data_IF_420347532870
#
_entry.id   IF_420347532870
#
_cell.length_a   1.000
_cell.length_b   1.000
_cell.length_c   1.000
_cell.angle_alpha   90.00
_cell.angle_beta   90.00
_cell.angle_gamma   90.00
#
_symmetry.space_group_name_H-M   'P 1'
#
loop_
_entity.id
_entity.type
_entity.pdbx_description
1 polymer ?
#
# COMPACT_ATOMS: atom_id res chain seq x y z
N UNK A 1 37.43 -21.04 3.24
CA UNK A 1 38.10 -21.98 2.82
C UNK A 1 39.68 -21.23 2.80
N UNK A 2 39.80 -20.03 2.47
CA UNK A 2 41.34 -19.52 2.14
C UNK A 2 41.43 -19.46 3.81
N UNK A 3 41.12 -19.40 5.15
CA UNK A 3 41.60 -19.40 6.57
C UNK A 3 42.27 -20.71 6.93
N UNK A 4 41.34 -21.61 6.42
CA UNK A 4 41.81 -22.97 6.71
C UNK A 4 42.56 -23.06 6.20
N UNK A 5 43.11 -23.14 4.88
CA UNK A 5 44.00 -23.56 4.07
C UNK A 5 45.96 -22.57 4.95
N UNK A 6 45.74 -21.35 5.20
CA UNK A 6 46.77 -20.82 5.86
C UNK A 6 47.03 -21.26 7.21
N UNK A 7 45.78 -21.80 7.95
CA UNK A 7 46.07 -22.17 9.37
C UNK A 7 46.52 -23.97 9.28
N UNK A 8 46.54 -24.48 8.41
CA UNK A 8 47.05 -25.90 7.46
C UNK A 8 48.41 -25.84 7.43
N UNK A 9 49.02 -25.03 6.55
CA UNK A 9 49.90 -24.98 6.02
C UNK A 9 50.83 -24.14 7.45
N UNK A 10 50.20 -22.93 7.97
CA UNK A 10 51.41 -22.74 9.37
C UNK A 10 51.84 -24.01 10.40
N UNK A 11 50.76 -24.99 10.79
CA UNK A 11 50.87 -25.99 11.54
C UNK A 11 51.87 -27.13 10.78
N UNK A 12 51.45 -27.13 9.45
CA UNK A 12 52.62 -28.57 9.13
C UNK A 12 53.69 -27.85 9.33
N UNK A 13 54.13 -26.49 9.04
CA UNK A 13 55.08 -25.90 9.10
C UNK A 13 55.93 -26.04 10.26
N UNK A 14 55.06 -25.91 11.42
CA UNK A 14 55.29 -25.43 12.73
C UNK A 14 55.82 -26.85 13.58
N UNK A 15 55.12 -28.03 12.89
CA UNK A 15 55.00 -29.41 13.18
C UNK A 15 56.28 -30.43 12.67
N UNK A 16 56.86 -30.47 11.15
CA UNK A 16 58.20 -30.27 10.77
C UNK A 16 59.48 -30.18 11.59
N UNK A 17 59.15 -28.43 11.72
CA UNK A 17 60.20 -27.56 12.73
C UNK A 17 60.63 -28.01 14.12
N UNK A 18 59.10 -28.55 14.67
CA UNK A 18 59.09 -28.98 16.12
C UNK A 18 59.84 -30.32 16.69
N UNK A 19 60.06 -31.04 15.06
CA UNK A 19 59.57 -32.48 15.39
C UNK A 19 61.67 -32.62 15.14
N UNK A 20 62.20 -31.57 14.71
CA UNK A 20 63.68 -31.42 14.66
C UNK A 20 64.89 -30.89 15.99
N UNK A 21 64.01 -30.67 16.97
CA UNK A 21 64.34 -29.69 17.85
C UNK A 21 63.81 -30.49 19.10
N UNK A 22 64.54 -30.98 20.08
CA UNK A 22 64.45 -31.60 21.97
C UNK A 22 62.76 -32.28 21.52
N UNK A 23 63.11 -33.18 23.08
CA UNK A 23 62.49 -34.19 23.59
C UNK A 23 61.81 -33.58 24.55
N UNK A 24 60.62 -32.86 23.86
CA UNK A 24 59.33 -32.63 24.66
C UNK A 24 58.06 -32.81 24.00
N UNK A 25 57.65 -34.36 24.19
CA UNK A 25 56.27 -34.84 23.63
C UNK A 25 55.28 -34.33 23.72
N UNK A 26 55.23 -33.64 25.29
CA UNK A 26 54.17 -33.32 26.13
C UNK A 26 53.16 -31.92 25.20
N UNK A 27 54.32 -31.29 24.66
CA UNK A 27 53.72 -30.14 24.29
C UNK A 27 53.74 -29.96 23.21
N UNK A 28 54.28 -30.94 22.38
CA UNK A 28 53.70 -31.42 20.69
C UNK A 28 52.50 -32.29 20.96
N UNK A 29 52.01 -33.08 21.60
CA UNK A 29 50.98 -33.89 21.94
C UNK A 29 49.44 -32.66 22.51
N UNK A 30 50.05 -32.03 23.43
CA UNK A 30 49.15 -30.80 23.56
C UNK A 30 48.48 -29.34 22.81
N UNK A 31 49.67 -29.42 21.67
CA UNK A 31 49.34 -28.50 20.38
C UNK A 31 48.59 -29.26 19.32
N UNK A 32 48.76 -30.43 19.34
CA UNK A 32 48.19 -31.48 18.55
C UNK A 32 46.43 -31.88 18.92
N UNK A 33 45.92 -31.60 20.29
CA UNK A 33 45.11 -32.08 20.84
C UNK A 33 44.13 -30.86 20.60
N UNK A 34 44.89 -29.75 21.03
CA UNK A 34 44.23 -28.05 20.97
C UNK A 34 43.47 -27.76 19.30
N UNK A 35 44.76 -28.26 18.40
CA UNK A 35 44.35 -28.24 16.88
C UNK A 35 43.21 -28.95 16.92
N UNK A 36 42.79 -30.35 17.59
CA UNK A 36 41.59 -31.19 17.15
C UNK A 36 40.80 -30.83 17.77
N UNK A 37 40.68 -30.23 18.66
CA UNK A 37 39.42 -29.77 19.51
C UNK A 37 39.15 -28.58 18.81
N UNK A 38 39.97 -26.98 17.85
CA UNK A 38 39.76 -26.27 17.64
C UNK A 38 38.74 -26.56 15.69
N UNK A 39 39.32 -28.05 14.99
CA UNK A 39 38.55 -28.66 14.20
C UNK A 39 37.16 -28.98 14.51
N UNK A 40 36.91 -29.65 15.85
CA UNK A 40 36.19 -30.47 16.12
C UNK A 40 35.13 -29.21 16.47
N UNK A 41 35.49 -27.76 16.94
CA UNK A 41 34.07 -26.94 17.11
C UNK A 41 33.80 -25.74 15.58
N UNK A 42 34.82 -25.70 14.76
CA UNK A 42 34.47 -25.36 13.48
C UNK A 42 33.59 -26.25 12.89
N UNK A 43 33.75 -27.73 12.51
CA UNK A 43 32.95 -28.88 12.34
C UNK A 43 31.22 -28.58 13.11
N UNK A 44 31.14 -28.66 14.22
CA UNK A 44 29.92 -28.50 14.90
C UNK A 44 29.81 -27.13 14.48
N UNK A 45 30.45 -25.66 14.54
CA UNK A 45 29.49 -24.96 14.34
C UNK A 45 29.08 -24.69 12.43
N UNK A 46 30.17 -25.41 11.68
CA UNK A 46 29.31 -25.47 10.49
C UNK A 46 28.33 -26.57 10.31
N UNK A 47 28.03 -27.67 11.10
CA UNK A 47 27.22 -28.31 10.63
C UNK A 47 25.71 -27.45 11.89
N UNK A 48 25.76 -26.69 12.50
CA UNK A 48 25.07 -25.79 13.26
C UNK A 48 24.49 -24.80 11.91
N UNK A 49 25.40 -23.85 11.64
CA UNK A 49 25.31 -22.98 10.44
C UNK A 49 24.45 -23.44 9.20
N UNK A 50 24.57 -25.22 9.11
CA UNK A 50 24.07 -25.68 8.13
C UNK A 50 22.37 -26.28 8.59
N UNK A 51 22.31 -26.45 9.64
CA UNK A 51 21.00 -26.56 10.23
C UNK A 51 19.47 -25.40 10.02
N UNK A 52 20.68 -24.79 10.41
CA UNK A 52 20.11 -23.34 10.31
C UNK A 52 19.46 -23.07 9.16
N UNK A 53 20.06 -22.99 8.14
CA UNK A 53 20.12 -22.83 6.67
C UNK A 53 19.01 -23.82 5.91
N UNK A 54 19.28 -24.92 6.59
CA UNK A 54 18.38 -26.01 5.85
C UNK A 54 16.17 -25.60 6.58
N UNK A 55 16.37 -25.23 7.58
CA UNK A 55 15.57 -25.05 8.17
C UNK A 55 14.73 -23.33 7.72
N UNK A 56 15.68 -22.38 7.21
CA UNK A 56 15.47 -21.41 6.22
C UNK A 56 15.30 -21.56 5.35
N UNK A 57 15.64 -22.65 4.27
CA UNK A 57 15.32 -23.37 3.28
C UNK A 57 13.98 -23.48 2.74
N UNK A 58 13.47 -24.75 3.92
CA UNK A 58 12.16 -24.95 4.55
C UNK A 58 10.53 -24.03 4.27
N UNK A 59 11.14 -23.37 5.40
CA UNK A 59 10.33 -22.32 5.57
C UNK A 59 10.11 -21.16 4.20
N UNK A 60 11.35 -20.77 3.07
CA UNK A 60 10.83 -20.40 2.05
C UNK A 60 10.49 -20.71 1.02
N UNK A 61 10.31 -22.34 0.86
CA UNK A 61 9.24 -23.09 0.09
C UNK A 61 7.72 -23.22 0.39
N UNK A 62 7.79 -22.99 1.77
CA UNK A 62 6.08 -22.93 2.44
C UNK A 62 5.50 -21.18 2.54
N UNK A 63 6.51 -20.37 2.59
CA UNK A 63 6.12 -18.92 1.69
C UNK A 63 5.90 -18.93 0.62
N UNK A 64 7.17 -19.29 -0.61
CA UNK A 64 6.42 -19.21 -1.83
C UNK A 64 5.19 -20.05 -1.80
N UNK A 65 4.78 -20.98 -1.54
CA UNK A 65 3.40 -21.58 -1.75
C UNK A 65 2.29 -20.97 -0.81
N UNK A 66 3.07 -19.63 -0.54
CA UNK A 66 1.75 -18.85 0.63
C UNK A 66 1.00 -19.82 2.36
N UNK A 67 1.87 -20.88 2.50
CA UNK A 67 1.73 -21.29 3.74
C UNK A 67 2.05 -20.82 4.50
N UNK A 68 2.24 -19.44 5.26
CA UNK A 68 2.31 -18.72 6.05
C UNK A 68 2.49 -19.12 7.85
N UNK A 69 1.57 -20.07 7.60
CA UNK A 69 1.64 -19.93 9.20
C UNK A 69 2.79 -21.45 9.41
N UNK A 70 2.63 -22.12 8.18
CA UNK A 70 3.61 -23.30 8.22
C UNK A 70 4.96 -22.84 8.11
N UNK A 71 5.41 -22.02 7.46
CA UNK A 71 6.71 -21.07 7.50
C UNK A 71 7.09 -20.63 8.44
N UNK A 72 6.37 -19.94 9.73
CA UNK A 72 6.82 -19.60 10.86
C UNK A 72 7.59 -19.92 11.80
N UNK A 73 7.05 -21.30 12.05
CA UNK A 73 8.00 -22.09 12.83
C UNK A 73 9.25 -22.46 12.10
N UNK A 74 9.73 -22.67 10.94
CA UNK A 74 10.81 -23.15 10.02
C UNK A 74 11.78 -21.97 10.25
N UNK A 75 11.20 -20.73 9.83
CA UNK A 75 12.19 -19.47 10.22
C UNK A 75 12.66 -19.23 11.95
N UNK A 76 11.50 -19.32 12.55
CA UNK A 76 11.41 -19.34 14.14
C UNK A 76 12.97 -20.46 14.11
N UNK A 77 13.09 -21.22 14.22
CA UNK A 77 14.04 -22.60 14.08
C UNK A 77 15.07 -22.08 13.66
N UNK A 78 15.12 -21.58 12.49
CA UNK A 78 16.50 -21.02 12.07
C UNK A 78 17.29 -19.44 13.24
N UNK A 79 16.13 -18.91 13.62
CA UNK A 79 16.29 -17.69 13.80
C UNK A 79 17.01 -18.33 15.67
N UNK A 80 16.49 -19.64 16.12
CA UNK A 80 17.02 -20.10 17.48
C UNK A 80 18.26 -20.57 17.32
N UNK A 81 18.57 -21.39 16.15
CA UNK A 81 20.00 -21.53 15.65
C UNK A 81 20.99 -20.39 15.37
N UNK A 82 20.47 -19.60 14.31
CA UNK A 82 21.43 -18.54 14.07
C UNK A 82 20.79 -16.78 14.29
N UNK A 83 20.88 -16.74 16.14
CA UNK A 83 20.13 -15.76 16.01
C UNK A 83 20.59 -14.03 15.38
N UNK A 84 21.45 -14.14 14.45
CA UNK A 84 21.72 -13.00 13.41
C UNK A 84 21.69 -13.24 12.01
N UNK A 85 20.88 -14.35 11.65
CA UNK A 85 20.45 -15.02 10.44
C UNK A 85 18.91 -13.61 9.72
N UNK A 86 19.46 -12.33 9.92
CA UNK A 86 18.77 -11.14 9.38
C UNK A 86 17.97 -11.36 7.99
N UNK A 87 17.77 -12.70 7.12
CA UNK A 87 16.97 -13.05 6.03
C UNK A 87 15.66 -13.88 6.66
N UNK A 88 15.95 -14.70 7.83
CA UNK A 88 15.00 -15.48 8.59
C UNK A 88 14.23 -14.21 9.24
N UNK A 89 14.36 -13.45 9.99
CA UNK A 89 13.46 -12.81 10.04
C UNK A 89 13.28 -11.49 9.39
N UNK A 90 13.63 -11.48 8.23
CA UNK A 90 12.56 -10.50 7.12
C UNK A 90 11.84 -11.33 6.20
N UNK A 91 12.30 -12.97 6.44
CA UNK A 91 11.13 -14.15 6.26
C UNK A 91 10.05 -14.27 6.85
N UNK A 92 10.39 -14.27 7.99
CA UNK A 92 9.14 -14.68 8.90
C UNK A 92 8.40 -13.24 9.70
N UNK A 93 8.55 -12.27 9.32
CA UNK A 93 8.18 -10.75 9.11
C UNK A 93 7.31 -10.60 7.83
N UNK A 94 7.62 -11.30 6.68
CA UNK A 94 6.11 -11.26 5.20
C UNK A 94 5.34 -12.44 5.49
N UNK A 95 5.62 -13.25 6.80
CA UNK A 95 4.47 -14.39 7.24
C UNK A 95 3.62 -12.96 8.32
N UNK A 96 4.01 -13.07 9.13
CA UNK A 96 3.33 -12.63 10.11
C UNK A 96 2.20 -11.10 9.19
N UNK A 97 3.05 -10.57 8.22
CA UNK A 97 2.22 -9.36 7.78
C UNK A 97 0.49 -10.03 7.50
N UNK A 98 0.70 -11.22 7.57
CA UNK A 98 -0.72 -11.58 7.15
C UNK A 98 -1.60 -11.95 8.09
N UNK A 99 -0.84 -11.95 9.65
CA UNK A 99 -1.81 -12.52 10.56
C UNK A 99 -1.85 -11.16 11.78
N UNK A 100 -0.07 -10.87 12.14
CA UNK A 100 0.32 -9.83 13.34
C UNK A 100 0.80 -9.04 12.79
N UNK A 101 0.51 -7.63 12.34
CA UNK A 101 1.45 -6.18 12.10
C UNK A 101 1.83 -6.05 13.25
N UNK A 102 2.15 -6.40 14.42
CA UNK A 102 3.06 -5.81 15.80
C UNK A 102 4.47 -7.06 15.62
N UNK A 103 3.74 -8.25 15.54
CA UNK A 103 5.12 -9.08 15.07
C UNK A 103 6.02 -8.95 14.27
N UNK A 104 5.21 -8.75 12.66
CA UNK A 104 6.19 -8.06 11.64
C UNK A 104 7.34 -6.91 11.43
N UNK A 105 6.03 -5.79 12.40
CA UNK A 105 7.60 -4.55 12.70
C UNK A 105 8.83 -5.22 13.56
N UNK A 106 8.28 -5.89 14.39
CA UNK A 106 9.14 -6.21 15.67
C UNK A 106 10.24 -7.13 14.95
N UNK A 107 9.72 -8.09 13.61
CA UNK A 107 11.02 -8.94 13.04
C UNK A 107 11.54 -7.88 11.96
N UNK A 108 11.23 -7.01 11.53
CA UNK A 108 11.54 -5.70 10.36
C UNK A 108 12.71 -5.12 10.98
N UNK A 109 12.08 -4.23 12.58
CA UNK A 109 13.16 -3.91 12.71
C UNK A 109 14.60 -4.45 13.31
N UNK A 110 14.26 -5.68 13.65
CA UNK A 110 15.32 -6.82 14.15
C UNK A 110 16.24 -6.64 13.29
N UNK A 111 15.54 -7.19 11.57
CA UNK A 111 16.50 -7.28 10.31
C UNK A 111 16.68 -5.86 10.12
N UNK A 112 16.75 -4.60 10.65
CA UNK A 112 17.12 -3.38 10.19
C UNK A 112 18.15 -3.39 11.08
N UNK A 113 18.10 -3.87 12.18
CA UNK A 113 19.26 -4.03 13.55
C UNK A 113 20.84 -4.09 13.07
N UNK A 114 20.70 -5.67 12.54
CA UNK A 114 21.18 -6.85 12.46
C UNK A 114 21.99 -6.46 10.60
N UNK A 115 21.37 -5.49 10.05
CA UNK A 115 21.77 -4.78 8.71
C UNK A 115 21.32 -3.85 8.62
N UNK A 116 22.14 -2.35 8.82
CA UNK A 116 21.54 -1.39 9.14
C UNK A 116 21.96 -0.75 7.35
N UNK A 117 22.46 -1.30 6.52
CA UNK A 117 22.74 -0.99 5.66
C UNK A 117 21.45 -1.14 4.18
N UNK A 118 20.54 -2.16 4.90
CA UNK A 118 19.42 -2.57 3.93
C UNK A 118 18.13 -1.57 4.33
N UNK A 119 17.64 -0.46 4.12
CA UNK A 119 16.17 0.53 4.19
C UNK A 119 15.30 -0.06 3.68
N UNK A 120 15.46 -1.10 3.32
CA UNK A 120 13.97 -2.04 3.28
C UNK A 120 13.02 -2.19 4.22
N UNK A 121 13.51 -3.25 5.47
CA UNK A 121 12.98 -3.18 6.70
C UNK A 121 11.73 -2.06 7.03
N UNK A 122 12.93 -0.70 7.00
CA UNK A 122 12.06 0.62 7.59
C UNK A 122 10.77 0.94 6.48
N UNK A 123 11.14 0.38 5.24
CA UNK A 123 9.69 1.14 4.61
C UNK A 123 8.69 0.10 4.78
N UNK A 124 9.10 -1.49 4.71
CA UNK A 124 7.76 -2.22 5.06
C UNK A 124 7.03 -1.62 6.45
N UNK A 125 7.99 -1.34 8.09
CA UNK A 125 7.50 -1.02 9.06
C UNK A 125 6.56 0.18 8.93
N UNK A 126 6.79 1.53 7.72
CA UNK A 126 6.65 2.73 7.67
C UNK A 126 4.89 2.04 6.67
N UNK A 127 5.13 1.19 5.85
CA UNK A 127 3.91 1.21 5.62
C UNK A 127 3.15 -0.11 6.10
N UNK A 128 3.21 -0.41 6.74
CA UNK A 128 2.09 -0.95 7.86
C UNK A 128 1.44 -0.42 9.31
N UNK A 129 2.49 0.78 9.35
CA UNK A 129 2.03 2.02 9.96
C UNK A 129 1.31 3.24 9.43
N UNK A 130 1.55 3.06 8.08
CA UNK A 130 0.29 3.96 7.38
C UNK A 130 -0.75 3.46 7.23
N UNK A 131 -1.19 2.03 7.63
CA UNK A 131 -2.23 1.79 7.67
C UNK A 131 -3.43 2.23 9.01
N UNK A 132 -2.10 2.34 9.69
CA UNK A 132 -2.95 2.51 11.67
C UNK A 132 -2.54 3.58 12.07
N UNK A 133 -1.26 4.50 12.34
CA UNK A 133 -1.00 5.52 12.66
C UNK A 133 0.34 6.06 11.93
N UNK A 134 -0.46 7.01 10.99
CA UNK A 134 0.14 7.97 10.15
C UNK A 134 1.63 8.49 10.62
N UNK A 135 1.22 9.06 11.95
CA UNK A 135 2.71 9.87 12.85
C UNK A 135 4.07 9.13 12.85
N UNK A 136 3.37 7.55 13.22
CA UNK A 136 4.81 6.72 13.29
C UNK A 136 5.25 5.84 11.75
N UNK A 137 4.32 5.93 10.89
CA UNK A 137 5.05 6.13 9.26
C UNK A 137 5.72 7.32 8.84
N UNK A 138 5.20 8.65 9.22
CA UNK A 138 6.06 9.83 9.18
C UNK A 138 7.08 9.34 10.03
N UNK A 139 7.62 9.29 10.93
CA UNK A 139 8.71 8.99 11.38
C UNK A 139 9.72 8.36 10.73
N UNK A 140 9.09 6.85 10.87
CA UNK A 140 9.88 6.19 9.72
C UNK A 140 10.58 6.56 8.48
N UNK A 141 9.92 7.35 8.12
CA UNK A 141 9.79 8.05 6.38
C UNK A 141 11.06 9.35 6.83
N UNK A 142 11.40 9.82 7.87
CA UNK A 142 11.54 10.55 8.05
C UNK A 142 12.90 10.56 8.89
N UNK A 143 13.23 8.68 9.26
CA UNK A 143 14.38 8.37 10.26
C UNK A 143 15.30 7.80 8.55
N UNK A 144 14.76 7.15 7.87
CA UNK A 144 14.94 6.62 6.06
C UNK A 144 15.69 8.03 5.59
N UNK A 145 15.11 9.10 5.81
CA UNK A 145 16.17 10.18 5.08
C UNK A 145 17.31 10.90 5.88
N UNK A 146 17.40 10.86 6.94
CA UNK A 146 18.40 10.84 8.31
C UNK A 146 19.22 9.75 7.98
N UNK A 147 19.11 9.04 7.08
CA UNK A 147 20.16 7.90 7.01
C UNK A 147 20.88 7.98 5.78
N UNK A 148 20.29 8.12 4.84
CA UNK A 148 20.32 8.77 3.31
C UNK A 148 18.91 9.87 2.66
N UNK A 149 19.39 10.89 2.70
CA UNK A 149 19.12 11.90 2.45
C UNK A 149 18.67 12.31 1.14
N UNK A 150 18.77 11.41 0.14
CA UNK A 150 18.43 11.40 -1.38
C UNK A 150 17.18 10.24 -1.54
N UNK A 151 16.44 9.73 -0.46
CA UNK A 151 15.53 8.60 -0.85
C UNK A 151 14.67 9.40 -1.51
N UNK A 152 14.23 9.40 -2.97
CA UNK A 152 13.17 10.09 -3.36
C UNK A 152 11.94 9.46 -2.88
N UNK A 153 11.76 7.86 -3.10
CA UNK A 153 10.37 7.26 -2.33
C UNK A 153 10.32 7.91 -1.39
N UNK A 154 11.35 7.82 -0.15
CA UNK A 154 10.55 8.30 1.48
C UNK A 154 10.02 9.53 1.44
N UNK A 155 10.41 10.70 0.70
CA UNK A 155 10.35 12.05 -0.02
C UNK A 155 8.93 12.03 -0.32
N UNK A 156 8.17 11.01 -0.95
CA UNK A 156 7.40 10.55 -2.19
C UNK A 156 6.14 10.38 -0.88
N UNK A 157 6.39 9.18 -0.27
CA UNK A 157 5.48 8.93 0.86
C UNK A 157 5.55 10.15 2.06
N UNK A 158 6.52 10.80 2.20
CA UNK A 158 5.72 12.06 3.08
C UNK A 158 4.74 12.90 2.45
N UNK A 159 5.02 12.97 0.76
CA UNK A 159 4.31 14.01 0.24
C UNK A 159 2.98 13.07 0.16
N UNK A 160 2.36 11.88 0.12
CA UNK A 160 1.22 11.22 0.51
C UNK A 160 0.95 11.17 2.03
N UNK A 161 1.71 11.12 2.72
CA UNK A 161 1.08 11.55 4.52
C UNK A 161 0.31 13.23 4.19
N UNK A 162 1.32 13.82 3.89
CA UNK A 162 1.17 15.22 3.86
C UNK A 162 -0.53 15.62 3.06
N UNK A 163 -0.74 14.85 1.65
CA UNK A 163 -1.76 14.95 0.76
C UNK A 163 -3.07 13.86 1.86
N UNK A 164 -2.96 13.37 2.32
CA UNK A 164 -3.72 12.54 3.15
C UNK A 164 -4.46 13.32 4.58
N UNK A 165 -3.65 14.15 4.79
CA UNK A 165 -3.77 15.18 5.88
C UNK A 165 -4.11 16.37 5.24
N UNK A 166 -5.04 16.82 3.96
CA UNK A 166 -5.58 17.96 3.12
C UNK A 166 -4.42 18.99 2.95
N UNK A 167 -2.79 18.20 3.19
CA UNK A 167 -1.91 19.99 3.57
C UNK A 167 -1.08 19.90 2.19
N UNK A 168 -1.90 20.18 1.26
CA UNK A 168 -1.98 20.02 -0.16
C UNK A 168 -0.42 20.93 -0.96
N UNK A 169 -0.01 21.56 -0.28
CA UNK A 169 0.78 22.57 -0.72
C UNK A 169 2.28 22.43 -0.57
N UNK A 170 2.32 21.65 0.54
CA UNK A 170 2.98 20.60 1.24
C UNK A 170 3.44 19.39 0.44
N UNK A 171 2.52 18.58 0.23
CA UNK A 171 2.59 17.57 -0.43
C UNK A 171 3.13 17.72 -2.14
N UNK A 172 2.47 18.92 -2.39
CA UNK A 172 2.86 19.59 -3.85
C UNK A 172 4.39 19.60 -4.02
N UNK A 173 5.03 20.51 -2.65
CA UNK A 173 6.46 20.94 -2.45
C UNK A 173 7.32 19.45 -2.51
N UNK A 174 6.78 18.26 -1.32
CA UNK A 174 7.58 16.64 -1.31
C UNK A 174 7.36 16.36 -2.62
N UNK A 175 6.57 16.04 -3.49
CA UNK A 175 6.37 15.66 -4.76
C UNK A 175 7.74 16.07 -5.33
N UNK A 176 7.54 17.35 -5.60
CA UNK A 176 8.63 18.16 -6.51
C UNK A 176 10.04 17.92 -6.42
N UNK A 177 10.58 17.62 -4.79
CA UNK A 177 11.53 17.13 -4.32
C UNK A 177 11.76 15.97 -4.34
N UNK A 178 11.15 14.78 -4.35
CA UNK A 178 11.34 13.38 -5.52
C UNK A 178 11.34 13.61 -6.67
N UNK A 179 10.83 14.35 -7.77
CA UNK A 179 11.33 14.28 -9.22
C UNK A 179 11.84 14.98 -9.13
N UNK A 180 12.41 15.93 -8.73
CA UNK A 180 14.29 16.42 -8.72
C UNK A 180 14.94 15.39 -9.16
N UNK A 181 15.05 14.47 -8.04
CA UNK A 181 15.53 12.91 -7.83
C UNK A 181 15.61 11.74 -8.61
N UNK A 182 14.27 11.56 -8.58
CA UNK A 182 13.65 10.20 -9.60
C UNK A 182 12.11 10.71 -10.54
N UNK A 183 12.32 10.87 -12.24
CA UNK A 183 11.10 11.27 -12.48
C UNK A 183 10.13 9.68 -12.24
N UNK A 184 9.36 9.87 -12.18
CA UNK A 184 8.32 8.34 -12.33
C UNK A 184 6.93 9.24 -12.01
N UNK A 185 6.13 7.88 -13.03
CA UNK A 185 4.98 7.96 -13.65
C UNK A 185 3.78 8.11 -11.95
N UNK A 186 4.07 7.26 -10.46
CA UNK A 186 3.71 7.55 -9.61
C UNK A 186 3.64 9.16 -8.84
N UNK A 187 4.43 9.85 -8.72
CA UNK A 187 4.86 10.58 -7.91
C UNK A 187 4.50 12.04 -8.80
N UNK A 188 4.55 11.62 -10.17
CA UNK A 188 3.58 12.70 -11.48
C UNK A 188 2.46 12.98 -11.15
N UNK A 189 1.86 11.77 -11.07
CA UNK A 189 0.40 11.70 -10.63
C UNK A 189 -0.27 11.98 -9.34
N UNK A 190 0.87 11.87 -8.39
CA UNK A 190 0.45 11.93 -6.36
C UNK A 190 0.72 13.76 -6.79
N UNK A 191 1.76 14.31 -7.79
CA UNK A 191 1.55 16.08 -7.85
C UNK A 191 0.58 16.48 -8.38
N UNK A 192 0.19 15.89 -9.53
CA UNK A 192 -0.82 15.88 -10.43
C UNK A 192 -2.30 16.56 -9.25
N UNK A 193 -2.34 15.14 -8.60
CA UNK A 193 -3.76 15.39 -7.61
C UNK A 193 -3.76 16.36 -6.56
N UNK A 194 -2.68 16.68 -6.12
CA UNK A 194 -2.18 18.09 -5.37
C UNK A 194 -2.63 19.17 -6.61
N UNK A 195 -2.24 19.28 -7.54
CA UNK A 195 -2.68 20.27 -7.91
C UNK A 195 -4.34 20.45 -8.58
N UNK A 196 -4.47 19.28 -8.81
CA UNK A 196 -6.61 19.21 -9.03
C UNK A 196 -7.22 19.87 -7.48
N UNK A 197 -6.42 19.35 -6.92
CA UNK A 197 -7.04 19.73 -5.02
C UNK A 197 -6.82 21.34 -5.11
N UNK A 198 -5.92 22.01 -5.31
CA UNK A 198 -5.55 23.45 -5.51
C UNK A 198 -6.14 24.12 -6.29
N UNK A 199 -7.10 23.41 -7.19
CA UNK A 199 -7.50 23.92 -8.45
C UNK A 199 -6.49 24.62 -9.58
N UNK A 200 -5.64 24.18 -9.51
CA UNK A 200 -4.54 24.34 -10.83
C UNK A 200 -4.25 23.35 -11.73
N UNK A 201 -4.97 23.98 -12.29
CA UNK A 201 -5.94 22.52 -13.20
C UNK A 201 -4.90 22.03 -14.05
N UNK A 202 -4.51 23.36 -15.06
CA UNK A 202 -3.57 22.98 -16.89
C UNK A 202 -2.13 21.87 -15.61
N UNK A 203 -1.60 22.70 -14.44
CA UNK A 203 -0.73 21.79 -14.08
C UNK A 203 -0.76 20.64 -13.68
N UNK A 204 -2.15 20.17 -12.89
CA UNK A 204 -2.53 19.09 -13.32
C UNK A 204 -2.95 18.11 -14.38
N UNK A 205 -3.25 18.48 -15.21
CA UNK A 205 -2.99 17.98 -17.04
C UNK A 205 -1.79 17.60 -17.05
N UNK A 206 -0.65 18.69 -17.44
CA UNK A 206 0.60 18.85 -17.61
C UNK A 206 1.05 17.38 -17.14
N UNK A 207 1.34 17.35 -15.73
CA UNK A 207 1.88 16.32 -15.08
C UNK A 207 1.60 15.01 -15.32
N UNK A 208 -0.32 14.59 -15.36
CA UNK A 208 -0.79 13.22 -15.81
C UNK A 208 -0.35 13.45 -17.22
N UNK A 209 0.04 13.86 -17.93
CA UNK A 209 0.25 13.49 -19.53
C UNK A 209 1.78 13.26 -19.70
N UNK A 210 2.74 13.99 -18.77
CA UNK A 210 3.61 13.19 -18.87
C UNK A 210 3.80 11.71 -17.87
N UNK A 211 2.92 11.36 -16.92
CA UNK A 211 3.10 10.65 -16.07
C UNK A 211 2.50 9.50 -17.18
N UNK A 212 1.45 9.54 -17.95
CA UNK A 212 0.93 8.36 -19.04
C UNK A 212 2.14 8.12 -19.64
N UNK A 213 2.69 8.93 -20.36
CA UNK A 213 4.20 9.20 -21.25
C UNK A 213 5.12 8.28 -20.79
N UNK A 214 5.68 8.42 -19.75
CA UNK A 214 6.33 7.45 -18.93
C UNK A 214 5.59 5.75 -18.77
N UNK A 215 4.57 5.41 -18.31
CA UNK A 215 3.73 4.70 -18.25
C UNK A 215 2.23 4.73 -18.73
N UNK A 216 1.92 4.02 -19.98
CA UNK A 216 0.81 4.17 -20.34
C UNK A 216 -0.08 2.67 -20.49
N UNK A 217 0.44 2.16 -19.27
CA UNK A 217 -0.56 1.07 -18.92
C UNK A 217 -1.37 1.27 -17.54
N UNK A 218 -1.32 2.20 -17.02
CA UNK A 218 -1.99 2.54 -15.44
C UNK A 218 -2.79 3.45 -15.46
N UNK A 219 -4.20 2.57 -15.57
CA UNK A 219 -5.47 2.84 -15.89
C UNK A 219 -6.18 4.35 -15.12
N UNK A 220 -5.61 4.26 -13.66
CA UNK A 220 -5.88 5.26 -12.65
C UNK A 220 -5.58 7.00 -13.08
N UNK A 221 -4.68 7.11 -14.31
CA UNK A 221 -3.88 7.96 -14.48
C UNK A 221 -4.81 8.66 -15.34
N UNK A 222 -5.24 8.03 -16.21
CA UNK A 222 -6.41 8.13 -17.49
C UNK A 222 -7.40 8.86 -16.59
N UNK A 223 -7.79 8.00 -15.70
CA UNK A 223 -9.41 8.48 -15.21
C UNK A 223 -9.02 9.87 -14.02
N UNK A 224 -7.78 9.85 -13.54
CA UNK A 224 -7.47 11.35 -12.95
C UNK A 224 -7.45 12.26 -13.96
N UNK A 225 -6.99 11.87 -15.15
CA UNK A 225 -7.24 13.21 -16.01
C UNK A 225 -8.50 13.40 -16.49
N UNK A 226 -9.01 12.68 -17.05
CA UNK A 226 -10.63 12.38 -17.42
C UNK A 226 -11.16 13.97 -16.16
N UNK A 227 -11.18 13.08 -14.85
CA UNK A 227 -11.84 14.01 -14.22
C UNK A 227 -11.31 15.71 -14.10
N UNK A 228 -10.47 15.74 -14.27
CA UNK A 228 -9.48 17.49 -14.35
C UNK A 228 -10.60 17.93 -15.68
N UNK A 229 -10.44 17.36 -16.20
CA UNK A 229 -10.87 17.70 -17.76
C UNK A 229 -12.70 17.79 -17.60
N UNK A 230 -13.16 17.02 -17.14
CA UNK A 230 -14.67 17.15 -16.33
C UNK A 230 -14.69 18.00 -15.46
N UNK A 231 -13.80 19.01 -14.78
CA UNK A 231 -13.81 19.73 -13.55
C UNK A 231 -14.14 21.44 -14.34
N UNK A 232 -13.27 20.67 -15.43
CA UNK A 232 -12.81 22.21 -16.73
C UNK A 232 -14.14 22.25 -17.76
N UNK A 233 -15.04 21.61 -17.61
CA UNK A 233 -16.57 21.19 -17.89
C UNK A 233 -15.64 20.74 -19.85
N UNK A 234 -15.30 20.14 -19.89
CA UNK A 234 -14.36 19.47 -21.33
C UNK A 234 -15.18 18.40 -21.17
N UNK A 235 -16.49 17.73 -21.32
CA UNK A 235 -17.11 16.56 -21.14
C UNK A 235 -16.47 15.65 -21.77
N UNK A 236 -16.60 16.29 -23.36
CA UNK A 236 -15.78 14.97 -24.84
C UNK A 236 -14.79 14.51 -24.13
N UNK A 237 -13.46 15.37 -23.56
CA UNK A 237 -12.33 15.15 -23.24
C UNK A 237 -12.63 14.15 -21.70
N UNK A 238 -12.57 14.46 -21.13
CA UNK A 238 -13.23 13.53 -20.12
C UNK A 238 -13.63 12.37 -20.51
N UNK A 239 -14.63 11.80 -21.18
CA UNK A 239 -15.21 10.99 -22.25
C UNK A 239 -14.20 9.96 -22.51
N UNK A 240 -13.58 10.48 -23.68
CA UNK A 240 -12.38 9.61 -24.03
C UNK A 240 -11.59 9.53 -23.06
N UNK A 241 -11.44 9.79 -22.14
CA UNK A 241 -10.18 9.30 -21.28
C UNK A 241 -10.84 8.55 -19.68
N UNK A 242 -11.88 8.55 -20.18
CA UNK A 242 -12.97 7.20 -19.21
C UNK A 242 -12.66 6.28 -20.09
N UNK A 243 -12.55 6.24 -21.29
CA UNK A 243 -12.91 4.98 -22.43
C UNK A 243 -11.27 4.71 -22.46
N UNK A 244 -10.36 5.67 -22.48
CA UNK A 244 -8.81 5.30 -22.08
C UNK A 244 -8.90 4.17 -20.86
N UNK A 245 -8.88 4.85 -19.51
CA UNK A 245 -9.12 4.60 -18.71
C UNK A 245 -9.55 2.79 -18.41
N UNK A 246 -10.77 2.77 -19.14
CA UNK A 246 -11.53 1.13 -19.11
C UNK A 246 -10.81 0.34 -20.11
N UNK A 247 -10.31 1.06 -21.17
CA UNK A 247 -9.60 0.22 -22.34
C UNK A 247 -7.99 -0.25 -21.28
N UNK A 248 -7.72 0.01 -20.76
CA UNK A 248 -6.42 -0.44 -19.67
C UNK A 248 -6.58 -1.13 -18.59
N UNK A 249 -8.30 -1.12 -18.24
CA UNK A 249 -8.81 -2.16 -16.92
C UNK A 249 -10.33 -2.10 -16.57
N UNK A 250 -10.60 -3.53 -17.48
CA UNK A 250 -11.85 -3.37 -18.08
C UNK A 250 -12.68 -3.58 -16.65
N UNK A 251 -12.02 -3.76 -15.47
CA UNK A 251 -12.73 -4.01 -14.46
C UNK A 251 -12.43 -2.65 -13.54
N UNK A 252 -11.95 -1.61 -14.14
CA UNK A 252 -12.35 -0.36 -13.47
C UNK A 252 -13.28 0.12 -12.90
N UNK A 253 -14.15 0.06 -11.96
CA UNK A 253 -15.57 0.62 -11.67
C UNK A 253 -15.52 1.94 -11.20
N UNK A 254 -14.51 2.69 -10.80
CA UNK A 254 -14.38 4.09 -10.52
C UNK A 254 -14.48 4.95 -11.99
N UNK A 255 -14.05 4.00 -13.02
CA UNK A 255 -13.89 4.57 -14.25
C UNK A 255 -14.70 4.62 -14.71
N UNK A 256 -15.66 3.26 -15.06
CA UNK A 256 -17.63 3.71 -15.20
C UNK A 256 -17.98 4.75 -14.31
N UNK A 257 -17.96 4.46 -13.21
CA UNK A 257 -18.84 5.22 -12.46
C UNK A 257 -18.68 6.85 -12.89
N UNK A 258 -17.61 7.39 -12.58
CA UNK A 258 -17.51 8.58 -12.96
C UNK A 258 -17.47 9.21 -14.37
N UNK A 259 -17.58 8.41 -15.82
CA UNK A 259 -17.85 8.61 -16.79
C UNK A 259 -19.49 8.36 -16.48
N UNK A 260 -20.74 7.61 -16.02
CA UNK A 260 -21.78 7.91 -15.71
C UNK A 260 -22.07 9.40 -15.27
N UNK A 261 -21.29 10.09 -14.46
CA UNK A 261 -21.75 11.29 -13.28
C UNK A 261 -21.54 12.58 -14.51
N UNK A 262 -20.42 11.77 -15.26
CA UNK A 262 -20.53 13.30 -16.65
C UNK A 262 -21.44 13.17 -17.40
N UNK A 263 -21.77 11.55 -17.65
CA UNK A 263 -23.20 11.98 -18.53
C UNK A 263 -24.42 12.08 -18.00
N UNK A 264 -24.67 12.08 -16.56
CA UNK A 264 -25.52 12.30 -15.70
C UNK A 264 -25.77 13.76 -15.49
N UNK A 265 -24.70 14.29 -15.84
CA UNK A 265 -24.77 16.29 -16.01
C UNK A 265 -25.17 16.34 -17.03
N UNK A 266 -24.78 15.96 -17.96
CA UNK A 266 -25.45 15.87 -19.36
C UNK A 266 -26.83 15.93 -19.49
N UNK A 267 -27.41 15.19 -18.99
CA UNK A 267 -29.17 14.95 -18.38
C UNK A 267 -28.97 13.31 -19.79
N UNK A 268 -27.55 12.53 -20.04
CA UNK A 268 -27.65 11.55 -20.70
C UNK A 268 -27.90 10.36 -19.85
N UNK A 269 -28.96 10.42 -19.20
CA UNK A 269 -29.70 9.15 -18.22
C UNK A 269 -29.53 7.61 -18.50
N UNK A 270 -30.00 7.46 -19.77
CA UNK A 270 -29.94 5.97 -20.29
C UNK A 270 -28.86 5.27 -20.53
N UNK A 271 -27.98 6.51 -21.26
CA UNK A 271 -26.23 6.14 -21.16
C UNK A 271 -25.56 6.12 -20.26
N UNK A 272 -25.91 7.03 -18.73
CA UNK A 272 -25.38 6.92 -17.38
C UNK A 272 -25.53 5.10 -17.07
N UNK A 273 -26.65 5.20 -17.29
CA UNK A 273 -27.36 4.09 -16.31
C UNK A 273 -26.27 2.26 -17.27
N UNK A 274 -26.02 2.51 -18.64
CA UNK A 274 -25.19 1.48 -18.85
C UNK A 274 -23.73 1.65 -18.39
N UNK A 275 -23.68 2.74 -18.29
CA UNK A 275 -22.06 2.63 -17.53
C UNK A 275 -21.92 2.42 -15.83
N UNK A 276 -22.95 2.64 -15.20
CA UNK A 276 -23.35 2.26 -13.81
C UNK A 276 -23.16 0.65 -13.85
N UNK A 277 -24.44 0.02 -14.86
CA UNK A 277 -24.51 -1.28 -14.46
C UNK A 277 -23.67 -1.89 -15.02
N UNK A 278 -22.14 -1.01 -15.80
CA UNK A 278 -20.93 -2.07 -15.75
C UNK A 278 -19.78 -1.65 -14.89
N UNK A 279 -20.40 -0.70 -14.23
CA UNK A 279 -19.39 -0.73 -12.80
C UNK A 279 -19.13 -1.77 -11.74
N UNK A 280 -20.93 -1.65 -11.99
CA UNK A 280 -21.60 -2.91 -11.17
C UNK A 280 -21.69 -4.04 -11.34
N UNK A 281 -21.10 -4.32 -12.83
CA UNK A 281 -20.73 -5.79 -12.69
C UNK A 281 -18.80 -5.80 -12.69
N UNK A 282 -18.29 -4.80 -12.59
CA UNK A 282 -16.80 -4.71 -12.44
C UNK A 282 -16.72 -5.00 -10.96
N UNK A 283 -17.52 -4.51 -9.81
CA UNK A 283 -17.07 -4.14 -8.36
C UNK A 283 -18.99 -4.20 -7.47
N UNK A 284 -19.30 -4.94 -7.68
CA UNK A 284 -20.75 -5.38 -7.22
C UNK A 284 -20.99 -4.81 -5.61
N UNK A 285 -20.14 -4.59 -5.02
CA UNK A 285 -19.82 -3.67 -3.55
C UNK A 285 -19.88 -2.29 -4.08
N UNK A 286 -19.66 -1.85 -5.01
CA UNK A 286 -19.31 -0.41 -5.04
C UNK A 286 -20.56 0.41 -4.98
N UNK A 287 -20.32 1.01 -3.26
CA UNK A 287 -21.46 1.87 -2.86
C UNK A 287 -21.85 3.21 -3.91
N UNK A 288 -20.79 3.60 -4.08
CA UNK A 288 -20.57 4.91 -5.45
C UNK A 288 -21.60 4.65 -6.62
N UNK A 289 -21.49 3.87 -7.30
CA UNK A 289 -22.24 3.23 -8.43
C UNK A 289 -23.96 2.81 -8.10
N UNK A 290 -24.07 2.46 -6.64
CA UNK A 290 -25.67 2.52 -6.31
C UNK A 290 -26.36 3.29 -6.15
N UNK A 291 -24.88 4.33 -5.72
CA UNK A 291 -25.96 6.19 -4.51
C UNK A 291 -26.18 6.42 -6.40
N UNK A 292 -24.78 6.94 -7.45
CA UNK A 292 -25.37 6.99 -8.73
C UNK A 292 -26.52 6.35 -9.63
N UNK A 293 -26.91 5.44 -9.54
CA UNK A 293 -27.88 4.62 -10.07
C UNK A 293 -29.36 5.07 -8.94
N UNK A 294 -28.98 5.62 -8.19
CA UNK A 294 -30.33 6.28 -7.51
C UNK A 294 -30.17 7.40 -8.28
N UNK A 295 -29.16 8.18 -7.74
CA UNK A 295 -29.90 9.49 -8.69
C UNK A 295 -30.14 9.74 -9.61
N UNK A 296 -29.98 8.97 -10.55
CA UNK A 296 -30.35 8.06 -12.21
C UNK A 296 -31.82 7.82 -12.12
N UNK A 297 -32.37 6.87 -11.28
CA UNK A 297 -33.79 6.48 -11.20
C UNK A 297 -34.46 7.94 -10.55
N UNK A 298 -33.76 8.43 -9.73
CA UNK A 298 -34.73 9.72 -9.31
C UNK A 298 -34.92 10.31 -10.73
N UNK A 299 -34.04 11.38 -11.03
CA UNK A 299 -34.07 11.74 -12.29
C UNK A 299 -34.73 11.64 -12.91
N UNK A 300 -34.88 10.53 -13.90
CA UNK A 300 -36.06 9.71 -14.21
C UNK A 300 -37.05 8.90 -13.72
N UNK A 301 -37.70 9.72 -12.59
CA UNK A 301 -38.93 10.47 -11.74
C UNK A 301 -39.32 8.84 -11.28
N UNK A 302 -38.41 7.82 -11.37
CA UNK A 302 -38.22 6.06 -11.01
C UNK A 302 -38.11 6.20 -8.96
N UNK A 303 -38.95 7.03 -8.42
CA UNK A 303 -38.25 7.07 -7.10
C UNK A 303 -38.53 5.84 -5.96
N UNK A 304 -39.37 5.31 -6.33
CA UNK A 304 -39.01 3.54 -5.58
C UNK A 304 -37.60 2.63 -6.04
N UNK A 305 -37.42 2.61 -7.19
CA UNK A 305 -36.18 2.19 -7.88
C UNK A 305 -34.88 3.27 -7.29
N UNK A 306 -34.81 4.53 -6.61
CA UNK A 306 -34.14 5.10 -6.62
C UNK A 306 -33.93 4.83 -4.93
N UNK A 307 -34.96 4.55 -4.24
CA UNK A 307 -35.05 4.77 -3.01
C UNK A 307 -33.62 3.35 -2.74
N UNK A 308 -34.69 2.03 -3.49
CA UNK A 308 -33.94 1.17 -3.27
C UNK A 308 -32.48 0.75 -3.71
N UNK A 309 -32.07 1.89 -4.56
CA UNK A 309 -30.65 1.40 -5.12
C UNK A 309 -29.93 2.60 -3.79
N UNK A 310 -30.09 3.20 -3.45
CA UNK A 310 -29.79 3.92 -2.32
C UNK A 310 -29.76 3.20 -0.54
N UNK A 311 -31.04 2.49 -0.46
CA UNK A 311 -30.82 1.82 0.73
C UNK A 311 -29.45 0.42 0.06
N UNK A 312 -29.54 0.05 -1.13
CA UNK A 312 -28.24 -1.00 -1.29
C UNK A 312 -26.85 -0.07 -0.97
N UNK A 313 -26.87 1.27 -1.54
CA UNK A 313 -25.72 2.07 -0.93
C UNK A 313 -25.44 1.95 0.04
N UNK A 314 -26.42 2.17 1.37
CA UNK A 314 -26.02 2.44 2.72
C UNK A 314 -25.58 1.04 2.85
N UNK A 315 -26.52 0.09 2.42
CA UNK A 315 -26.35 -1.55 3.13
C UNK A 315 -24.81 -1.68 3.11
N UNK A 316 -24.15 -1.58 2.14
CA UNK A 316 -22.59 -1.83 1.58
C UNK A 316 -22.07 -0.63 2.79
N UNK A 317 -22.09 0.91 2.50
CA UNK A 317 -21.56 1.69 3.45
C UNK A 317 -22.33 2.57 4.56
N UNK A 318 -22.42 2.05 5.33
CA UNK A 318 -23.46 2.96 6.41
C UNK A 318 -23.16 4.50 6.90
N UNK A 319 -22.13 4.44 6.55
CA UNK A 319 -21.85 6.12 6.48
C UNK A 319 -21.57 7.01 5.60
N UNK A 320 -22.18 6.36 4.40
CA UNK A 320 -22.22 6.90 2.88
C UNK A 320 -23.27 7.82 2.73
N UNK A 321 -22.75 9.35 3.45
CA UNK A 321 -23.91 10.22 3.76
C UNK A 321 -24.57 10.93 2.73
N UNK A 322 -24.12 10.97 1.70
CA UNK A 322 -24.73 11.38 0.38
C UNK A 322 -26.09 10.66 -0.06
N UNK A 323 -25.81 8.83 0.10
CA UNK A 323 -27.20 8.23 -0.29
C UNK A 323 -28.20 7.95 0.75
N UNK A 324 -28.09 8.74 1.88
CA UNK A 324 -29.20 9.24 3.00
C UNK A 324 -29.77 10.38 2.43
N UNK A 325 -28.92 11.52 2.25
CA UNK A 325 -29.51 12.88 1.71
C UNK A 325 -30.70 12.57 0.22
N UNK A 326 -29.50 11.81 -0.52
CA UNK A 326 -30.35 11.47 -1.78
C UNK A 326 -31.76 10.75 -1.65
N UNK A 327 -31.61 9.55 -0.30
CA UNK A 327 -32.66 8.98 -0.03
C UNK A 327 -33.82 9.77 0.81
N UNK A 328 -33.52 10.58 1.16
CA UNK A 328 -34.39 11.31 1.80
C UNK A 328 -35.27 12.23 0.95
N UNK A 329 -34.67 13.06 0.03
CA UNK A 329 -35.12 13.71 -1.68
C UNK A 329 -35.17 12.76 -2.67
N UNK A 330 -35.58 11.30 -2.75
CA UNK A 330 -36.58 10.71 -3.21
C UNK A 330 -37.47 10.31 -2.64
N UNK A 331 -37.71 9.79 -1.14
CA UNK A 331 -38.45 9.50 -0.25
C UNK A 331 -39.68 10.89 -0.14
N UNK A 332 -39.39 12.07 0.21
CA UNK A 332 -39.85 12.99 -0.23
C UNK A 332 -41.23 13.48 -1.20
N UNK A 333 -40.71 12.49 -2.34
CA UNK A 333 -41.20 12.50 -3.69
C UNK A 333 -42.28 11.90 -3.73
N UNK A 334 -42.20 10.72 -2.54
CA UNK A 334 -43.63 9.42 -2.19
C UNK A 334 -43.99 9.82 -1.24
N UNK A 335 -44.20 11.37 -0.65
CA UNK A 335 -44.63 11.45 0.12
C UNK A 335 -44.38 10.89 1.72
N UNK A 336 -43.29 10.22 2.14
CA UNK A 336 -42.69 9.84 3.02
C UNK A 336 -41.74 10.88 3.99
N UNK A 337 -42.32 11.31 4.48
CA UNK A 337 -42.19 12.50 5.08
C UNK A 337 -41.15 12.02 6.60
N UNK A 338 -42.07 11.11 7.18
CA UNK A 338 -41.04 11.28 8.37
C UNK A 338 -39.64 9.64 7.79
N UNK A 339 -40.20 9.58 6.88
CA UNK A 339 -38.88 8.54 6.30
C UNK A 339 -37.53 9.59 5.58
N UNK A 340 -38.10 10.94 5.06
CA UNK A 340 -37.32 11.56 4.68
C UNK A 340 -36.75 12.41 5.74
N UNK A 341 -37.06 13.00 6.75
CA UNK A 341 -36.32 13.64 8.07
C UNK A 341 -35.47 12.65 8.47
N UNK A 342 -35.67 11.28 8.97
CA UNK A 342 -35.27 10.53 9.20
C UNK A 342 -33.80 10.50 8.69
N UNK A 343 -33.29 10.34 7.41
CA UNK A 343 -32.11 10.11 6.69
C UNK A 343 -31.71 11.76 6.36
N UNK A 344 -32.46 12.52 6.39
CA UNK A 344 -31.47 13.69 6.22
C UNK A 344 -31.07 14.10 7.90
N UNK A 345 -31.83 13.84 8.87
CA UNK A 345 -31.03 13.77 10.09
C UNK A 345 -29.81 13.08 9.90
N UNK A 346 -29.58 12.16 9.55
CA UNK A 346 -28.85 11.11 9.50
C UNK A 346 -27.29 11.49 8.76
N UNK A 347 -27.63 12.36 7.64
CA UNK A 347 -26.83 12.73 6.33
C UNK A 347 -26.07 14.23 7.32
N UNK A 348 -27.23 14.80 8.17
CA UNK A 348 -26.30 15.94 9.26
C UNK A 348 -24.92 15.32 9.72
N UNK A 349 -25.69 14.13 10.59
CA UNK A 349 -25.07 13.88 11.43
C UNK A 349 -23.51 13.26 11.02
N UNK A 350 -24.03 13.02 9.66
CA UNK A 350 -22.67 12.51 8.85
C UNK A 350 -21.58 13.98 8.50
N UNK A 351 -22.14 15.13 8.54
CA UNK A 351 -21.40 15.73 8.20
C UNK A 351 -21.67 16.52 6.69
N UNK A 352 -23.09 16.36 6.36
CA UNK A 352 -23.50 17.17 4.98
C UNK A 352 -24.45 18.00 5.51
N UNK A 353 -23.99 19.79 5.41
CA UNK A 353 -24.10 20.67 5.85
C UNK A 353 -25.79 21.10 4.86
N UNK A 354 -26.36 20.93 3.74
CA UNK A 354 -27.45 20.78 2.50
C UNK A 354 -28.21 19.93 3.55
N UNK A 355 -28.27 18.62 4.57
CA UNK A 355 -29.76 18.35 4.97
C UNK A 355 -30.01 19.27 5.77
N UNK A 356 -29.37 20.30 6.86
CA UNK A 356 -29.71 21.33 7.67
C UNK A 356 -30.66 22.06 6.11
N UNK A 357 -30.80 22.05 5.26
CA UNK A 357 -31.76 23.32 4.68
C UNK A 357 -33.04 22.27 4.54
N UNK A 358 -32.89 21.01 4.47
CA UNK A 358 -33.98 19.97 4.04
C UNK A 358 -34.92 20.08 5.39
N UNK A 359 -34.32 19.74 6.56
CA UNK A 359 -34.60 19.35 7.98
C UNK A 359 -35.86 20.60 8.63
N UNK A 360 -34.99 21.83 7.74
CA UNK A 360 -35.41 22.86 8.00
C UNK A 360 -37.11 23.85 7.70
N UNK A 361 -37.28 23.32 6.47
CA UNK A 361 -38.06 23.42 5.42
C UNK A 361 -39.05 22.52 5.69
N UNK A 362 -38.65 21.32 5.73
CA UNK A 362 -39.74 20.12 5.86
C UNK A 362 -40.15 18.93 6.81
N UNK A 363 -39.33 19.53 7.57
CA UNK A 363 -39.52 18.80 9.23
C UNK A 363 -39.38 19.28 9.98
N UNK A 364 -40.76 19.36 10.83
CA UNK A 364 -41.02 20.06 11.90
C UNK A 364 -40.87 19.69 13.08
#
# INVERSE_FOLDING_TARGET
>A
MYKLFTLLCFVFLFTKSAKSQTSDSTKVNSLEQQFSDSITQINEQNEHLKASRDAYNEGLFLLKNKNYNEAIPCFTKAIGIDSIFFQAYLSRAKCYEKSDDNLAIADYLKTFELDSTNLLPLYEVASLYLKTDKSLAKEMYTTILSLKGDEYLAISQLGVIAFMAEKYEVAEQLFTQSLVININAYTLNDRGSCYRKLDKLDLAISDYLAAIALNSNLAFIYSNLASVYAKQGETDKALIYYDLAISKDANYALAYNNKASVLLGENKFEKAKIEIDKALEADAEYAPAYNNKGVINHKMKKYKEAIAAFDKAIQIDVDYAKAYLNRGISKQMIRDEDGACFDWEKAKELGILMAKKYLANDCE
#
